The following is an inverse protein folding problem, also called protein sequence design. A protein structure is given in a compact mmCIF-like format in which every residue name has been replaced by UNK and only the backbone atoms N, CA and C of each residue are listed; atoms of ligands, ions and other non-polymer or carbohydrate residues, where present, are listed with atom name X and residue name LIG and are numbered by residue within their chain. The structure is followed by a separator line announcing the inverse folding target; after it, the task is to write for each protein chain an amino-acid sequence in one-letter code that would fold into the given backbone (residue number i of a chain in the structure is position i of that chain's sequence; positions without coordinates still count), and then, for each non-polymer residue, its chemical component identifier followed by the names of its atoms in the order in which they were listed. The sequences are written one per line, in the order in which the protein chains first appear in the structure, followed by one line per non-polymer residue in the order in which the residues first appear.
data_IF_123316383777
#
_entry.id   IF_123316383777
#
_cell.length_a   1.000
_cell.length_b   1.000
_cell.length_c   1.000
_cell.angle_alpha   90.00
_cell.angle_beta   90.00
_cell.angle_gamma   90.00
#
_symmetry.space_group_name_H-M   'P 1'
#
loop_
_entity.id
_entity.type
_entity.pdbx_description
1 polymer ?
#
# COMPACT_ATOMS: atom_id res chain seq x y z
N UNK A 1 -54.23 -15.54 -7.01
CA UNK A 1 -53.02 -14.51 -6.33
C UNK A 1 -52.22 -15.30 -5.16
N UNK A 2 -52.35 -15.80 -4.11
CA UNK A 2 -52.09 -16.00 -3.69
C UNK A 2 -50.04 -16.54 -4.32
N UNK A 3 -50.23 -17.18 -5.03
CA UNK A 3 -48.98 -17.93 -5.70
C UNK A 3 -48.41 -16.03 -6.18
N UNK A 4 -48.93 -15.55 -6.83
CA UNK A 4 -48.40 -14.40 -7.91
C UNK A 4 -47.11 -13.81 -6.81
N UNK A 5 -48.00 -13.53 -5.60
CA UNK A 5 -47.53 -12.54 -4.12
C UNK A 5 -46.59 -13.06 -4.05
N UNK A 6 -46.18 -14.40 -3.67
CA UNK A 6 -45.42 -15.59 -3.39
C UNK A 6 -44.16 -15.42 -4.03
N UNK A 7 -44.42 -15.25 -5.75
CA UNK A 7 -43.10 -14.98 -6.65
C UNK A 7 -42.64 -13.66 -6.47
N UNK A 8 -43.22 -12.62 -6.49
CA UNK A 8 -42.69 -11.19 -6.38
C UNK A 8 -42.13 -11.28 -4.87
N UNK A 9 -42.47 -11.48 -3.70
CA UNK A 9 -42.06 -11.71 -2.59
C UNK A 9 -40.61 -12.16 -3.18
N UNK A 10 -40.07 -13.58 -3.42
CA UNK A 10 -39.40 -14.79 -3.27
C UNK A 10 -38.10 -13.88 -4.29
N UNK A 11 -38.24 -13.20 -5.05
CA UNK A 11 -37.73 -12.32 -6.19
C UNK A 11 -36.90 -11.12 -5.37
N UNK A 12 -37.74 -10.21 -4.84
CA UNK A 12 -37.18 -8.95 -3.89
C UNK A 12 -36.59 -9.44 -2.80
N UNK A 13 -36.83 -10.99 -2.27
CA UNK A 13 -35.89 -11.38 -0.81
C UNK A 13 -34.72 -11.78 -1.82
N UNK A 14 -35.09 -12.16 -2.79
CA UNK A 14 -33.48 -13.03 -3.91
C UNK A 14 -33.13 -11.75 -4.08
N UNK A 15 -33.31 -10.88 -3.92
CA UNK A 15 -32.18 -9.32 -5.47
C UNK A 15 -31.87 -8.65 -3.66
N UNK A 16 -32.52 -9.16 -1.88
CA UNK A 16 -32.14 -8.60 -0.89
C UNK A 16 -30.30 -9.22 -0.65
N UNK A 17 -30.56 -10.90 -0.77
CA UNK A 17 -29.10 -11.60 0.01
C UNK A 17 -28.62 -11.21 -1.04
N UNK A 18 -28.60 -10.85 -2.48
CA UNK A 18 -27.35 -10.67 -3.43
C UNK A 18 -26.69 -9.36 -2.99
N UNK A 19 -27.46 -8.28 -2.77
CA UNK A 19 -26.71 -6.93 -2.32
C UNK A 19 -26.50 -6.73 -0.96
N UNK A 20 -26.81 -7.50 -0.10
CA UNK A 20 -26.14 -7.55 1.34
C UNK A 20 -24.72 -8.28 0.98
N UNK A 21 -24.66 -9.50 0.12
CA UNK A 21 -23.73 -10.04 -0.07
C UNK A 21 -22.20 -9.23 -0.63
N UNK A 22 -22.56 -8.47 -1.89
CA UNK A 22 -22.10 -7.40 -2.22
C UNK A 22 -21.48 -6.58 -1.11
N UNK A 23 -22.02 -5.89 -0.47
CA UNK A 23 -22.17 -5.48 0.40
C UNK A 23 -20.99 -5.69 1.65
N UNK A 24 -21.53 -6.98 2.12
CA UNK A 24 -20.32 -7.47 2.94
C UNK A 24 -18.78 -7.79 2.60
N UNK A 25 -19.06 -7.89 0.61
CA UNK A 25 -17.59 -8.30 0.64
C UNK A 25 -16.84 -7.21 0.09
N UNK A 26 -17.69 -5.95 0.06
CA UNK A 26 -16.92 -4.15 0.12
C UNK A 26 -16.83 -4.25 0.95
N UNK A 27 -17.48 -4.05 2.38
CA UNK A 27 -17.11 -3.86 3.47
C UNK A 27 -15.68 -4.64 4.40
N UNK A 28 -15.65 -5.77 3.92
CA UNK A 28 -14.61 -7.25 4.03
C UNK A 28 -13.38 -6.12 3.07
N UNK A 29 -13.77 -6.50 2.12
CA UNK A 29 -12.15 -5.44 1.18
C UNK A 29 -11.87 -4.10 1.86
N UNK A 30 -12.41 -3.39 2.02
CA UNK A 30 -12.19 -1.93 2.69
C UNK A 30 -11.21 -2.26 3.92
N UNK A 31 -11.99 -3.04 5.11
CA UNK A 31 -11.48 -3.38 5.91
C UNK A 31 -9.74 -4.03 6.01
N UNK A 32 -9.91 -4.86 5.53
CA UNK A 32 -8.05 -5.33 4.71
C UNK A 32 -7.59 -4.23 4.17
N UNK A 33 -8.27 -3.47 3.32
CA UNK A 33 -7.46 -2.25 3.16
C UNK A 33 -7.06 -0.92 3.67
N UNK A 34 -8.05 -1.09 4.48
CA UNK A 34 -7.45 0.17 5.76
C UNK A 34 -6.42 -0.50 6.34
N UNK A 35 -6.29 -1.81 6.76
CA UNK A 35 -5.25 -2.39 7.74
C UNK A 35 -4.16 -2.45 6.72
N UNK A 36 -3.83 -2.85 5.67
CA UNK A 36 -2.35 -2.43 4.67
C UNK A 36 -2.08 -1.23 4.42
N UNK A 37 -2.91 -0.04 4.55
CA UNK A 37 -2.61 1.40 4.50
C UNK A 37 -2.42 1.48 5.64
N UNK A 38 -2.03 1.19 7.03
CA UNK A 38 -1.14 1.37 8.09
C UNK A 38 -0.01 1.15 8.21
N UNK A 39 -0.11 -0.29 7.92
CA UNK A 39 1.00 -1.19 7.74
C UNK A 39 2.09 -0.78 6.75
N UNK A 40 1.32 -0.21 5.70
CA UNK A 40 2.49 0.26 4.48
C UNK A 40 3.28 1.63 5.11
N UNK A 41 2.46 2.33 5.80
CA UNK A 41 3.05 3.69 6.04
C UNK A 41 3.69 3.38 7.33
N UNK A 42 3.92 2.47 8.10
CA UNK A 42 5.04 2.07 8.72
C UNK A 42 5.91 1.69 8.19
N UNK A 43 6.35 0.86 7.10
CA UNK A 43 7.51 0.17 6.17
C UNK A 43 8.10 1.81 5.32
N UNK A 44 6.85 2.41 4.68
CA UNK A 44 7.71 3.72 4.24
C UNK A 44 8.53 4.82 5.25
N UNK A 45 7.84 4.74 5.94
CA UNK A 45 8.33 5.38 7.43
C UNK A 45 9.51 4.96 7.61
N UNK A 46 9.82 3.91 8.13
CA UNK A 46 10.80 2.53 8.45
C UNK A 46 12.11 3.15 7.27
N UNK A 47 11.85 2.62 6.07
CA UNK A 47 12.83 3.20 4.85
C UNK A 47 13.24 4.50 4.68
N UNK A 48 12.64 5.30 4.86
CA UNK A 48 12.72 6.95 5.12
C UNK A 48 13.76 7.47 5.93
N UNK A 49 13.68 7.14 7.11
CA UNK A 49 14.37 6.96 8.25
C UNK A 49 15.87 5.94 8.18
N UNK A 50 15.26 4.71 7.97
CA UNK A 50 16.75 4.41 7.30
C UNK A 50 18.05 4.41 6.61
N UNK A 51 17.44 5.71 5.19
CA UNK A 51 17.88 6.30 4.14
C UNK A 51 18.55 7.45 5.16
N UNK A 52 18.10 8.51 5.52
CA UNK A 52 18.32 9.74 6.06
C UNK A 52 19.42 9.07 7.35
N UNK A 53 19.37 8.04 8.03
CA UNK A 53 20.35 7.76 8.76
C UNK A 53 22.12 7.62 8.10
N UNK A 54 21.58 6.28 6.83
CA UNK A 54 22.59 6.05 6.26
C UNK A 54 23.27 7.18 5.43
N UNK A 55 22.63 8.43 4.71
CA UNK A 55 23.31 9.58 4.10
C UNK A 55 24.02 10.26 4.87
N UNK A 56 23.82 10.35 6.47
CA UNK A 56 24.35 11.36 7.24
C UNK A 56 25.45 10.65 7.62
N UNK A 57 25.86 8.95 7.72
CA UNK A 57 26.55 8.42 8.66
C UNK A 57 27.19 8.29 7.57
N UNK A 58 27.62 7.90 6.48
CA UNK A 58 28.18 8.02 4.90
C UNK A 58 29.17 9.41 4.97
N UNK A 59 28.29 10.73 5.53
CA UNK A 59 29.32 11.60 5.71
C UNK A 59 29.88 11.94 6.39
N UNK A 60 29.11 12.18 7.95
CA UNK A 60 30.19 11.85 9.12
C UNK A 60 31.17 10.65 8.86
N UNK A 61 31.11 9.81 7.90
CA UNK A 61 32.18 8.94 7.53
C UNK A 61 33.44 10.05 6.79
N UNK A 62 33.19 9.98 5.57
CA UNK A 62 33.89 10.98 4.92
C UNK A 62 34.72 11.93 5.67
N UNK A 63 33.75 12.81 6.33
CA UNK A 63 34.32 14.34 7.05
C UNK A 63 35.84 14.00 7.50
N UNK A 64 36.17 12.86 7.50
CA UNK A 64 37.64 12.60 8.56
C UNK A 64 38.85 12.88 7.23
N UNK A 65 38.31 12.68 6.07
CA UNK A 65 39.27 12.94 4.87
C UNK A 65 39.93 14.16 4.77
N UNK A 66 39.30 15.76 5.09
CA UNK A 66 39.24 16.90 5.15
C UNK A 66 39.70 17.46 6.54
N UNK A 67 40.19 16.54 7.53
CA UNK A 67 40.21 17.58 8.72
C UNK A 67 41.51 17.96 8.73
N UNK A 68 42.30 18.09 7.68
CA UNK A 68 43.99 18.98 7.78
C UNK A 68 43.36 19.94 7.15
N UNK A 69 42.36 20.57 6.90
CA UNK A 69 41.90 21.50 5.98
C UNK A 69 40.87 22.36 7.37
N UNK A 70 40.39 21.67 8.04
CA UNK A 70 39.14 22.19 8.76
C UNK A 70 39.47 23.34 9.91
N UNK A 71 38.64 24.36 9.97
CA UNK A 71 38.53 25.75 11.25
C UNK A 71 37.99 24.94 12.28
N UNK A 72 38.06 26.04 13.35
CA UNK A 72 37.06 25.81 14.54
C UNK A 72 35.37 25.93 13.78
N UNK A 73 35.14 26.57 12.66
CA UNK A 73 33.37 26.41 12.38
C UNK A 73 32.84 25.36 11.85
N UNK A 74 34.50 24.09 10.89
CA UNK A 74 34.00 23.22 10.19
C UNK A 74 33.73 22.10 11.66
N UNK A 75 34.86 22.19 12.69
CA UNK A 75 34.69 21.42 14.20
C UNK A 75 32.85 21.37 14.93
N UNK A 76 32.56 22.83 14.90
CA UNK A 76 30.91 22.73 14.83
C UNK A 76 30.05 22.22 14.09
N UNK A 77 30.09 22.34 12.88
CA UNK A 77 29.47 22.16 11.67
C UNK A 77 29.65 20.52 12.10
N UNK A 78 31.23 20.02 12.06
CA UNK A 78 30.54 18.37 12.57
C UNK A 78 29.93 18.09 13.72
N UNK A 79 30.20 18.67 14.88
CA UNK A 79 29.37 18.64 16.58
C UNK A 79 28.24 18.55 15.74
N UNK A 80 27.11 19.36 15.29
CA UNK A 80 26.29 19.67 14.97
C UNK A 80 25.83 18.18 14.11
N UNK A 81 25.72 18.12 13.49
CA UNK A 81 25.75 16.82 12.30
C UNK A 81 25.48 15.20 13.32
N UNK A 82 26.54 15.41 14.26
CA UNK A 82 26.86 14.46 15.35
C UNK A 82 25.46 14.63 15.72
N UNK A 83 25.46 15.39 16.05
CA UNK A 83 23.76 15.89 17.50
C UNK A 83 22.68 15.32 16.71
N UNK A 84 22.59 15.20 15.22
CA UNK A 84 20.85 15.24 14.46
C UNK A 84 21.09 13.30 14.57
N UNK A 85 22.57 13.43 14.34
CA UNK A 85 22.91 12.04 14.37
C UNK A 85 22.13 11.20 15.49
N UNK A 86 22.84 11.19 16.66
CA UNK A 86 22.40 10.88 18.02
C UNK A 86 21.19 10.79 18.33
N UNK A 87 20.21 11.97 18.27
CA UNK A 87 18.85 12.09 18.00
C UNK A 87 17.96 10.90 17.26
N UNK A 88 18.35 10.88 15.87
CA UNK A 88 18.24 9.87 15.10
C UNK A 88 18.49 8.50 15.57
N UNK A 89 19.46 8.21 15.84
CA UNK A 89 19.64 6.90 16.44
C UNK A 89 18.96 6.75 17.80
N UNK A 90 18.64 7.83 18.59
CA UNK A 90 18.23 7.64 19.71
C UNK A 90 16.16 7.12 19.40
N UNK A 91 15.77 7.30 17.97
CA UNK A 91 14.74 7.81 17.83
C UNK A 91 14.69 5.86 17.14
N UNK A 92 15.74 6.11 16.76
CA UNK A 92 15.84 4.38 15.83
C UNK A 92 15.99 3.15 17.02
N UNK A 93 17.17 3.22 17.60
CA UNK A 93 16.84 2.41 19.25
C UNK A 93 15.48 2.28 20.01
N UNK A 94 14.43 3.18 20.24
CA UNK A 94 13.30 2.83 20.52
C UNK A 94 12.56 1.64 20.16
N UNK A 95 12.22 2.11 18.63
CA UNK A 95 11.66 0.95 17.54
C UNK A 95 12.55 -0.10 17.07
N UNK A 96 13.83 0.21 17.09
CA UNK A 96 14.53 -1.13 16.98
C UNK A 96 15.64 -1.30 17.49
N UNK A 97 15.63 -2.24 18.80
CA UNK A 97 16.92 -2.19 19.68
C UNK A 97 17.81 -3.23 19.10
N UNK A 98 18.61 -2.85 19.04
CA UNK A 98 19.91 -3.18 18.45
C UNK A 98 21.49 -2.92 18.97
N UNK A 99 22.27 -3.74 19.41
CA UNK A 99 22.99 -3.66 19.86
C UNK A 99 24.50 -2.58 19.29
N UNK A 100 24.26 -2.93 18.12
CA UNK A 100 24.99 -2.00 17.27
C UNK A 100 25.46 -0.28 17.13
N UNK A 101 24.01 0.13 17.17
CA UNK A 101 23.46 1.25 17.29
C UNK A 101 24.21 2.16 18.38
N UNK A 102 24.38 1.83 19.67
CA UNK A 102 25.26 1.92 20.63
C UNK A 102 27.25 2.23 20.59
N UNK A 103 27.32 1.20 19.50
CA UNK A 103 28.81 0.77 19.28
C UNK A 103 29.18 2.16 17.91
N UNK A 104 28.32 2.50 16.99
CA UNK A 104 28.04 3.61 16.84
C UNK A 104 28.15 4.76 16.83
N UNK A 105 27.21 5.02 17.81
CA UNK A 105 26.99 6.11 18.38
C UNK A 105 28.49 6.50 19.54
N UNK A 106 29.01 5.44 20.10
CA UNK A 106 30.73 5.87 20.58
C UNK A 106 31.53 5.80 19.46
N UNK A 107 31.39 5.18 18.62
CA UNK A 107 32.66 5.17 17.22
C UNK A 107 32.70 7.17 17.03
N UNK A 108 31.38 7.63 16.46
CA UNK A 108 31.45 9.14 16.32
C UNK A 108 32.20 9.84 17.04
N UNK A 109 31.57 9.53 18.64
CA UNK A 109 31.97 10.29 19.83
C UNK A 109 33.40 10.18 19.93
N UNK A 110 34.18 8.89 19.80
CA UNK A 110 35.57 8.96 19.41
C UNK A 110 36.14 9.32 18.41
N UNK A 111 35.79 9.27 17.23
CA UNK A 111 35.75 10.55 16.19
C UNK A 111 35.84 11.53 16.13
N UNK A 112 34.56 12.56 16.66
CA UNK A 112 34.76 13.78 17.15
C UNK A 112 36.24 14.44 17.76
N UNK A 113 36.25 13.44 19.13
CA UNK A 113 37.21 13.50 20.01
C UNK A 113 38.59 13.83 19.21
N UNK A 114 38.96 12.94 18.32
CA UNK A 114 40.28 12.59 17.29
C UNK A 114 40.40 13.94 16.78
N UNK A 115 39.40 14.15 16.16
CA UNK A 115 39.63 15.00 14.95
C UNK A 115 39.68 16.80 15.60
N UNK A 116 38.84 17.35 16.59
CA UNK A 116 39.07 17.94 17.69
C UNK A 116 40.81 17.87 18.16
N UNK A 117 41.58 16.93 18.61
CA UNK A 117 42.97 17.01 18.88
C UNK A 117 43.90 17.19 17.49
N UNK A 118 43.31 16.42 16.16
CA UNK A 118 44.05 17.36 15.03
C UNK A 118 44.05 18.59 14.87
N UNK A 119 42.73 18.79 15.28
CA UNK A 119 43.13 20.54 14.56
C UNK A 119 43.36 21.77 15.58
N UNK A 120 43.45 20.76 16.91
CA UNK A 120 44.22 21.54 17.93
C UNK A 120 45.60 21.34 17.42
N UNK A 121 46.46 20.73 17.70
CA UNK A 121 47.92 20.29 16.89
C UNK A 121 48.19 20.94 15.54
N UNK A 122 47.44 21.18 14.66
CA UNK A 122 47.39 22.13 13.30
C UNK A 122 47.69 23.21 13.77
N UNK A 123 46.49 23.84 14.78
CA UNK A 123 46.78 25.12 15.45
C UNK A 123 47.90 25.42 15.51
N UNK A 124 48.41 24.99 16.58
CA UNK A 124 49.75 24.98 17.54
C UNK A 124 50.88 25.23 16.47
N UNK A 125 50.87 24.17 15.59
CA UNK A 125 51.73 24.23 14.48
C UNK A 125 51.73 25.56 13.92
N UNK A 126 51.21 26.04 13.11
CA UNK A 126 50.95 27.54 12.59
C UNK A 126 51.15 28.16 13.56
N UNK A 127 50.79 28.52 14.67
CA UNK A 127 51.43 29.34 15.74
C UNK A 127 53.31 29.51 15.74
N UNK A 128 53.59 28.03 15.84
CA UNK A 128 54.96 27.77 15.95
C UNK A 128 55.42 28.49 14.63
N UNK A 129 54.82 28.20 13.62
CA UNK A 129 55.38 28.61 11.69
C UNK A 129 55.47 30.46 11.65
N UNK A 130 54.33 30.67 12.28
CA UNK A 130 53.84 32.46 12.41
C UNK A 130 55.11 33.12 13.39
N UNK A 131 55.32 32.66 14.16
CA UNK A 131 56.66 32.91 15.57
C UNK A 131 58.47 32.60 14.80
N UNK A 132 58.23 31.81 13.52
CA UNK A 132 59.34 31.15 13.07
C UNK A 132 59.28 32.68 11.49
N UNK A 133 58.44 32.76 11.30
CA UNK A 133 58.41 34.07 10.16
C UNK A 133 58.65 35.13 10.73
N UNK A 134 58.27 35.33 11.62
CA UNK A 134 58.44 36.32 12.56
C UNK A 134 60.14 36.49 13.68
N UNK A 135 60.19 35.77 13.89
CA UNK A 135 61.52 36.04 14.49
C UNK A 135 62.69 35.73 13.59
N UNK A 136 62.89 34.88 12.54
CA UNK A 136 64.00 34.91 11.97
C UNK A 136 64.60 35.90 10.86
N UNK A 137 63.47 37.07 10.40
CA UNK A 137 64.26 38.30 10.17
C UNK A 137 64.36 39.34 10.96
N UNK A 138 64.18 39.39 12.42
CA UNK A 138 64.75 40.38 13.61
C UNK A 138 65.91 39.50 13.93
N UNK A 139 66.62 37.99 13.59
CA UNK A 139 68.08 37.71 14.42
C UNK A 139 68.67 38.01 12.91
N UNK A 140 68.29 38.36 11.78
CA UNK A 140 68.77 38.25 10.89
C UNK A 140 69.65 39.74 10.87
N UNK A 141 68.50 40.79 11.14
CA UNK A 141 68.59 42.06 11.01
C UNK A 141 69.63 42.21 12.41
N UNK A 142 69.41 41.63 13.15
CA UNK A 142 70.66 41.48 14.75
C UNK A 142 72.02 41.08 14.40
N UNK A 143 72.05 40.25 13.39
CA UNK A 143 73.57 39.43 12.61
C UNK A 143 74.02 40.59 12.07
N UNK A 144 73.48 41.32 11.17
CA UNK A 144 73.62 42.59 10.41
C UNK A 144 74.53 43.32 11.09
N UNK A 145 74.02 43.25 11.98
CA UNK A 145 74.29 44.70 13.10
C UNK A 145 75.32 44.51 13.71
N UNK A 146 76.00 43.13 13.97
CA UNK A 146 77.37 42.92 14.90
C UNK A 146 78.36 42.29 13.29
N UNK A 147 78.72 43.50 13.11
CA UNK A 147 80.25 43.30 12.30
C UNK A 147 80.75 42.04 12.49
N UNK A 148 81.46 41.27 11.58
CA UNK A 148 82.94 40.38 11.85
C UNK A 148 83.96 41.39 12.10
N UNK A 149 84.51 41.31 13.48
CA UNK A 149 85.37 42.03 14.01
C UNK A 149 86.93 41.26 12.60
N UNK A 150 87.75 42.19 11.59
CA UNK A 150 88.61 41.32 10.94
C UNK A 150 89.66 40.88 11.86
N UNK A 151 90.65 39.76 11.37
CA UNK A 151 91.68 39.40 11.81
C UNK A 151 92.65 40.22 11.84
N UNK A 152 93.52 40.83 12.99
CA UNK A 152 94.34 41.69 13.26
C UNK A 152 95.68 40.83 12.79
N UNK A 153 96.10 41.06 11.95
CA UNK A 153 97.35 40.27 11.47
C UNK A 153 98.80 41.09 12.10
N UNK A 154 99.27 40.72 12.96
CA UNK A 154 100.23 41.15 13.56
C UNK A 154 101.72 40.57 13.01
N UNK A 155 102.74 41.23 12.20
CA UNK A 155 103.23 40.84 11.21
C UNK A 155 104.92 41.29 12.16
N UNK A 156 106.27 40.61 12.75
CA UNK A 156 106.89 40.54 12.11
C UNK A 156 107.91 39.68 13.23
N UNK A 157 108.60 38.46 12.34
CA UNK A 157 109.66 37.66 12.74
C UNK A 157 108.96 36.32 13.66
N UNK A 158 109.07 35.37 13.16
CA UNK A 158 108.79 34.13 13.53
C UNK A 158 107.54 33.05 13.39
N UNK A 159 108.56 31.76 12.51
CA UNK A 159 108.08 31.08 11.84
C UNK A 159 107.21 30.23 13.15
N UNK A 160 105.91 30.75 13.71
CA UNK A 160 104.96 29.40 14.07
C UNK A 160 103.79 30.58 14.25
N UNK A 161 102.52 30.50 13.52
CA UNK A 161 101.64 31.76 13.43
C UNK A 161 100.24 30.15 13.60
N UNK A 162 99.66 29.72 14.61
CA UNK A 162 98.74 28.78 14.82
C UNK A 162 97.52 29.80 14.52
N UNK A 163 96.95 29.77 13.24
CA UNK A 163 95.88 30.39 13.02
C UNK A 163 94.74 29.67 13.86
N UNK A 164 94.30 30.87 14.91
CA UNK A 164 93.11 30.53 16.20
C UNK A 164 91.78 30.25 14.93
N UNK A 165 90.87 29.20 15.01
CA UNK A 165 89.61 29.41 14.25
C UNK A 165 89.19 30.36 15.14
N UNK A 166 88.37 30.77 14.08
CA UNK A 166 87.15 32.06 14.86
C UNK A 166 86.37 31.91 15.65
N UNK A 167 86.43 31.85 17.47
CA UNK A 167 84.94 31.80 17.62
C UNK A 167 84.06 31.98 17.42
N UNK A 168 82.83 30.85 17.38
CA UNK A 168 81.50 31.27 16.81
C UNK A 168 80.90 32.74 17.63
N UNK A 169 80.66 33.42 17.25
CA UNK A 169 80.22 34.67 18.05
C UNK A 169 79.00 34.15 18.61
N UNK A 170 78.64 34.96 19.92
CA UNK A 170 77.54 33.69 20.62
C UNK A 170 76.33 33.78 20.09
N UNK A 171 75.70 34.92 18.87
CA UNK A 171 75.02 35.27 18.22
C UNK A 171 74.83 33.98 17.20
N UNK A 172 75.70 33.09 16.75
CA UNK A 172 75.81 31.67 15.72
C UNK A 172 75.47 30.57 16.17
N UNK A 173 75.45 30.96 18.03
CA UNK A 173 75.31 29.66 18.67
C UNK A 173 74.61 29.88 19.05
N UNK A 174 73.76 30.61 19.47
CA UNK A 174 72.32 30.95 19.82
C UNK A 174 71.31 30.54 18.53
N UNK A 175 71.49 30.90 17.77
CA UNK A 175 70.54 30.55 16.58
C UNK A 175 70.29 29.68 16.57
N UNK A 176 71.38 28.78 16.24
CA UNK A 176 71.88 27.09 16.38
C UNK A 176 71.23 26.64 17.26
N UNK A 177 71.21 26.82 18.42
CA UNK A 177 70.35 26.19 19.59
C UNK A 177 68.52 26.47 18.94
N UNK A 178 68.58 27.59 18.72
CA UNK A 178 67.31 27.72 18.91
C UNK A 178 66.43 27.28 17.51
N UNK A 179 67.14 26.99 16.08
CA UNK A 179 67.05 26.14 14.78
C UNK A 179 66.84 24.64 15.58
N UNK A 180 68.05 24.30 16.09
CA UNK A 180 67.67 23.03 16.75
C UNK A 180 66.79 22.09 17.57
N UNK A 181 66.23 23.40 18.99
CA UNK A 181 65.16 23.08 19.31
C UNK A 181 64.11 23.30 19.26
N UNK A 182 63.49 24.09 17.99
CA UNK A 182 62.58 24.31 17.23
C UNK A 182 62.30 23.18 16.32
N UNK A 183 63.45 22.99 15.72
CA UNK A 183 63.14 21.64 14.85
C UNK A 183 62.90 20.33 15.16
N UNK A 184 63.52 20.58 16.47
CA UNK A 184 63.15 19.12 17.38
C UNK A 184 61.54 19.08 17.61
N UNK A 185 60.95 20.42 18.37
CA UNK A 185 59.45 20.40 18.85
C UNK A 185 58.86 20.09 17.30
N UNK A 186 59.08 20.87 16.30
CA UNK A 186 58.21 20.47 15.11
C UNK A 186 58.22 19.10 14.64
N UNK A 187 59.48 18.10 14.46
CA UNK A 187 59.30 16.88 14.87
C UNK A 187 58.81 15.76 15.96
N UNK A 188 58.51 16.67 16.37
CA UNK A 188 57.54 15.89 17.78
C UNK A 188 56.31 16.18 17.44
N UNK A 189 55.97 17.27 17.09
CA UNK A 189 54.66 17.68 16.86
C UNK A 189 54.19 16.66 15.36
N UNK A 190 54.81 16.67 14.59
CA UNK A 190 54.98 15.93 12.97
C UNK A 190 54.61 14.72 13.52
N UNK A 191 55.46 13.94 14.55
CA UNK A 191 55.36 12.27 14.99
C UNK A 191 53.58 11.97 15.52
N UNK A 192 53.61 13.13 16.42
CA UNK A 192 52.38 13.04 17.05
C UNK A 192 50.86 13.08 16.34
N UNK A 193 51.08 13.93 14.83
CA UNK A 193 50.09 14.47 14.23
C UNK A 193 49.94 12.57 13.38
N UNK A 194 51.41 12.06 13.08
CA UNK A 194 51.20 10.98 12.47
C UNK A 194 50.64 9.50 13.02
N UNK A 195 50.65 9.53 14.29
CA UNK A 195 50.22 8.93 15.18
C UNK A 195 48.33 9.06 15.28
N UNK A 196 47.84 10.44 14.84
CA UNK A 196 46.86 10.89 15.59
C UNK A 196 46.28 10.55 13.93
N UNK A 197 46.56 10.48 12.79
CA UNK A 197 45.77 10.51 11.67
C UNK A 197 46.11 8.39 11.16
N UNK A 198 47.12 7.94 11.90
CA UNK A 198 46.94 6.62 11.70
C UNK A 198 45.66 5.79 12.44
N UNK A 199 45.44 6.59 13.41
CA UNK A 199 44.51 6.42 14.51
C UNK A 199 43.19 6.55 14.28
N UNK A 200 43.25 7.32 13.14
CA UNK A 200 41.87 8.15 13.01
C UNK A 200 41.37 7.17 11.54
N UNK A 201 42.55 6.62 10.72
CA UNK A 201 42.29 5.86 9.91
C UNK A 201 42.15 4.68 9.90
N UNK A 202 42.26 3.80 10.94
CA UNK A 202 42.02 3.03 11.96
C UNK A 202 40.64 3.00 12.65
N UNK A 203 39.49 3.91 13.07
CA UNK A 203 38.68 4.28 13.59
C UNK A 203 37.72 4.13 12.77
N UNK A 204 37.94 5.07 11.39
CA UNK A 204 37.23 4.88 10.16
C UNK A 204 37.13 3.78 9.67
N UNK A 205 38.13 2.64 9.82
CA UNK A 205 37.92 1.61 8.90
C UNK A 205 36.92 0.69 9.96
N UNK A 206 37.00 0.71 11.26
CA UNK A 206 35.78 0.14 12.27
C UNK A 206 34.37 0.72 12.18
N UNK A 207 34.61 2.42 11.77
CA UNK A 207 33.44 2.99 11.77
C UNK A 207 32.44 2.37 10.43
N UNK A 208 33.83 2.45 9.49
CA UNK A 208 32.75 1.88 7.65
C UNK A 208 32.74 0.26 8.37
N UNK A 209 33.11 -0.74 8.81
CA UNK A 209 32.82 -1.75 9.04
C UNK A 209 31.32 -1.92 9.92
N UNK A 210 31.26 -1.59 11.11
CA UNK A 210 29.94 -1.23 11.62
C UNK A 210 28.41 -0.63 11.04
N UNK A 211 29.19 0.06 9.92
CA UNK A 211 28.17 0.74 8.98
C UNK A 211 27.48 -0.29 8.33
N UNK A 212 28.49 -0.77 7.37
CA UNK A 212 28.51 -2.11 6.42
C UNK A 212 27.49 -3.13 7.29
N UNK A 213 27.78 -3.53 8.73
CA UNK A 213 27.41 -4.27 9.23
C UNK A 213 26.06 -4.03 9.45
N UNK A 214 25.63 -3.02 10.33
CA UNK A 214 24.35 -1.95 10.35
C UNK A 214 22.98 -2.40 8.81
N UNK A 215 23.73 -1.51 7.97
CA UNK A 215 23.78 -1.52 6.27
C UNK A 215 23.11 -3.10 6.27
N UNK A 216 23.58 -4.00 6.37
CA UNK A 216 23.04 -4.88 6.25
C UNK A 216 22.07 -5.82 7.36
N UNK A 217 22.02 -5.34 8.30
CA UNK A 217 21.22 -5.56 9.47
C UNK A 217 20.09 -5.15 8.74
N UNK A 218 19.76 -3.79 8.39
CA UNK A 218 18.63 -3.11 7.78
C UNK A 218 17.89 -3.53 6.75
N UNK A 219 18.91 -3.50 5.83
CA UNK A 219 18.57 -4.37 4.40
C UNK A 219 17.99 -5.56 4.90
N UNK A 220 18.13 -6.52 5.45
CA UNK A 220 17.83 -7.78 6.00
C UNK A 220 16.60 -7.69 6.44
N UNK A 221 16.17 -6.75 6.98
CA UNK A 221 14.94 -5.99 7.67
C UNK A 221 13.88 -5.95 6.77
N UNK A 222 14.32 -4.91 5.96
CA UNK A 222 13.75 -4.61 4.85
C UNK A 222 13.20 -5.51 3.75
N UNK A 223 13.88 -6.31 3.88
CA UNK A 223 14.03 -7.28 2.82
C UNK A 223 13.47 -8.65 3.29
N UNK A 224 12.77 -8.64 4.74
CA UNK A 224 11.47 -9.78 5.49
C UNK A 224 10.58 -8.96 5.77
N UNK A 225 10.17 -8.00 5.64
CA UNK A 225 8.90 -7.19 5.50
C UNK A 225 8.51 -7.04 4.53
N UNK A 226 9.24 -6.81 3.45
CA UNK A 226 8.67 -7.10 2.05
C UNK A 226 8.40 -8.79 1.31
N UNK A 227 9.28 -9.29 1.95
CA UNK A 227 8.38 -10.95 1.69
C UNK A 227 7.11 -11.67 2.34
N UNK A 228 7.45 -10.94 4.12
CA UNK A 228 6.52 -10.86 4.65
C UNK A 228 5.01 -10.38 3.61
N UNK A 229 5.08 -9.10 3.42
CA UNK A 229 4.22 -8.64 2.21
C UNK A 229 3.77 -9.66 1.10
N UNK A 230 5.04 -9.80 0.43
CA UNK A 230 4.32 -10.59 -0.98
C UNK A 230 3.70 -11.58 -0.84
N UNK A 231 4.30 -12.51 1.05
CA UNK A 231 3.30 -13.43 1.67
C UNK A 231 1.87 -13.50 1.73
N UNK A 232 2.19 -11.95 2.50
CA UNK A 232 0.25 -11.38 2.40
C UNK A 232 -0.27 -11.30 1.56
N UNK A 233 0.12 -10.35 0.48
CA UNK A 233 -0.75 -9.88 -0.84
C UNK A 233 -0.81 -11.56 -1.36
N UNK A 234 -0.30 -12.58 -1.54
CA UNK A 234 -0.67 -14.07 -2.15
C UNK A 234 -1.09 -14.99 -1.13
N UNK A 235 -1.35 -14.92 0.23
CA UNK A 235 -2.41 -15.16 1.04
C UNK A 235 -3.81 -14.47 0.58
N UNK A 236 -3.78 -12.90 0.70
CA UNK A 236 -4.96 -12.20 0.31
C UNK A 236 -5.51 -12.75 -0.92
N UNK A 237 -4.74 -12.64 -2.33
CA UNK A 237 -5.09 -13.43 -3.79
C UNK A 237 -5.88 -14.29 -3.78
N UNK A 238 -5.31 -15.13 -2.92
CA UNK A 238 -5.98 -16.57 -2.22
C UNK A 238 -7.36 -16.71 -2.18
N UNK A 239 -7.29 -15.77 -1.16
CA UNK A 239 -8.83 -15.32 -0.33
C UNK A 239 -9.64 -14.70 -0.88
N UNK A 240 -9.14 -14.14 -1.62
CA UNK A 240 -10.15 -12.85 -3.03
C UNK A 240 -10.83 -13.80 -3.59
N UNK A 241 -9.80 -14.98 -4.28
CA UNK A 241 -9.87 -15.77 -5.51
C UNK A 241 -11.26 -16.55 -4.75
N UNK A 242 -11.42 -16.97 -3.52
CA UNK A 242 -12.29 -18.07 -3.06
C UNK A 242 -13.31 -17.47 -2.90
N UNK A 243 -13.26 -15.69 -2.25
CA UNK A 243 -14.89 -15.14 -2.24
C UNK A 243 -15.06 -14.51 -3.25
N UNK A 244 -14.08 -14.34 -4.64
CA UNK A 244 -15.18 -14.17 -5.68
C UNK A 244 -15.42 -15.56 -6.19
N UNK A 245 -15.02 -16.43 -6.55
CA UNK A 245 -15.27 -17.74 -6.77
C UNK A 245 -16.82 -18.17 -6.34
N UNK A 246 -16.82 -17.48 -4.63
CA UNK A 246 -18.30 -17.90 -4.07
C UNK A 246 -19.26 -17.05 -4.27
N UNK A 247 -18.67 -16.11 -4.13
CA UNK A 247 -19.99 -14.79 -4.61
C UNK A 247 -20.58 -15.78 -6.45
N UNK A 248 -19.50 -15.70 -7.35
CA UNK A 248 -19.48 -16.08 -8.60
C UNK A 248 -20.92 -17.64 -8.65
N UNK A 249 -20.27 -18.84 -7.88
CA UNK A 249 -20.96 -19.59 -7.61
C UNK A 249 -22.24 -19.29 -7.09
N UNK A 250 -22.42 -18.25 -5.85
CA UNK A 250 -23.81 -18.01 -5.62
C UNK A 250 -25.06 -17.68 -6.48
N UNK A 251 -24.35 -16.36 -7.21
CA UNK A 251 -24.77 -16.27 -8.26
C UNK A 251 -25.72 -16.97 -9.11
N UNK A 252 -24.47 -17.98 -9.73
CA UNK A 252 -25.05 -18.86 -10.53
C UNK A 252 -26.38 -20.11 -9.78
N UNK A 253 -25.88 -20.32 -8.92
CA UNK A 253 -27.27 -20.85 -7.77
C UNK A 253 -28.05 -20.41 -8.14
N UNK A 254 -28.67 -18.95 -7.62
CA UNK A 254 -29.23 -18.34 -8.08
C UNK A 254 -30.37 -18.52 -9.31
N UNK A 255 -29.45 -18.51 -10.43
CA UNK A 255 -29.69 -18.10 -11.94
C UNK A 255 -30.56 -19.52 -11.77
N UNK A 256 -30.49 -20.07 -11.60
CA UNK A 256 -30.70 -21.95 -11.27
C UNK A 256 -31.92 -21.78 -10.72
N UNK A 257 -32.09 -21.40 -9.40
CA UNK A 257 -33.61 -21.58 -8.61
C UNK A 257 -34.27 -20.25 -9.53
N UNK A 258 -33.84 -19.02 -10.11
CA UNK A 258 -34.62 -18.84 -10.88
C UNK A 258 -35.37 -19.11 -12.10
N UNK A 259 -34.30 -19.81 -12.92
CA UNK A 259 -35.21 -20.96 -14.21
C UNK A 259 -35.85 -21.97 -13.94
N UNK A 260 -35.31 -22.71 -12.99
CA UNK A 260 -36.33 -23.74 -12.34
C UNK A 260 -38.24 -23.26 -12.12
N UNK A 261 -37.71 -22.02 -11.31
CA UNK A 261 -39.11 -21.64 -10.72
C UNK A 261 -40.07 -21.35 -11.95
N UNK A 262 -39.60 -20.18 -13.08
CA UNK A 262 -39.90 -19.75 -14.56
C UNK A 262 -40.84 -21.13 -14.87
N UNK A 263 -39.69 -22.15 -14.96
CA UNK A 263 -40.13 -23.31 -16.11
C UNK A 263 -41.34 -24.17 -15.20
N UNK A 264 -40.96 -24.01 -14.17
CA UNK A 264 -42.26 -24.59 -13.50
C UNK A 264 -43.24 -24.37 -13.88
N UNK A 265 -43.20 -22.67 -13.39
CA UNK A 265 -44.50 -21.75 -13.70
C UNK A 265 -45.57 -21.86 -15.54
N UNK A 266 -44.16 -21.80 -16.20
CA UNK A 266 -44.50 -21.98 -17.95
C UNK A 266 -45.43 -22.89 -17.41
N UNK A 267 -44.82 -24.17 -17.41
CA UNK A 267 -45.55 -25.57 -17.53
C UNK A 267 -46.56 -25.61 -16.72
N UNK A 268 -46.69 -25.09 -15.41
CA UNK A 268 -48.12 -24.91 -14.44
C UNK A 268 -49.42 -23.82 -15.35
N UNK A 269 -49.09 -23.17 -15.74
CA UNK A 269 -49.87 -21.86 -16.85
C UNK A 269 -50.45 -23.00 -17.86
N UNK A 270 -49.15 -23.49 -18.59
CA UNK A 270 -49.78 -24.68 -20.05
C UNK A 270 -51.22 -25.19 -19.08
N UNK A 271 -50.65 -26.07 -18.06
CA UNK A 271 -51.88 -26.90 -17.58
C UNK A 271 -53.26 -26.46 -17.54
N UNK A 272 -52.89 -24.92 -16.92
CA UNK A 272 -54.15 -24.02 -16.60
C UNK A 272 -55.02 -23.77 -17.69
N UNK A 273 -54.46 -23.45 -18.71
CA UNK A 273 -55.05 -22.92 -19.95
C UNK A 273 -55.29 -23.97 -20.89
N UNK A 274 -54.25 -25.31 -21.01
CA UNK A 274 -55.59 -26.54 -21.09
C UNK A 274 -56.66 -27.04 -20.60
N UNK A 275 -56.60 -27.24 -19.75
CA UNK A 275 -57.56 -27.21 -18.90
C UNK A 275 -58.96 -26.46 -18.83
N UNK A 276 -58.61 -25.23 -19.14
CA UNK A 276 -59.94 -24.22 -19.52
C UNK A 276 -60.09 -24.61 -20.40
N UNK A 277 -59.29 -24.43 -21.85
CA UNK A 277 -60.07 -24.91 -23.19
C UNK A 277 -60.92 -26.31 -23.13
N UNK A 278 -60.46 -27.35 -22.54
CA UNK A 278 -61.14 -28.10 -22.38
C UNK A 278 -62.26 -28.17 -21.68
N UNK A 279 -62.78 -27.21 -20.86
CA UNK A 279 -63.72 -27.37 -19.83
C UNK A 279 -64.72 -26.49 -20.92
N UNK A 280 -63.90 -25.36 -21.53
CA UNK A 280 -65.09 -24.53 -23.21
C UNK A 280 -65.52 -25.38 -23.80
N UNK A 281 -64.74 -26.49 -24.23
CA UNK A 281 -65.29 -27.55 -24.82
C UNK A 281 -66.53 -28.33 -24.80
N UNK A 282 -65.67 -28.85 -23.39
CA UNK A 282 -67.33 -29.55 -22.77
C UNK A 282 -68.14 -28.69 -22.58
N UNK A 283 -68.37 -27.87 -22.55
CA UNK A 283 -69.34 -26.71 -22.26
C UNK A 283 -70.41 -26.49 -23.46
N UNK A 284 -69.76 -26.40 -24.71
CA UNK A 284 -70.02 -25.76 -25.84
C UNK A 284 -70.92 -27.43 -26.84
N UNK A 285 -70.32 -28.66 -26.09
CA UNK A 285 -70.79 -30.15 -26.62
C UNK A 285 -72.08 -30.11 -25.82
N UNK A 286 -71.98 -29.60 -24.51
CA UNK A 286 -73.26 -29.65 -23.75
C UNK A 286 -74.41 -28.74 -24.26
N UNK A 287 -74.17 -27.60 -24.21
CA UNK A 287 -75.19 -26.51 -25.23
C UNK A 287 -75.62 -27.08 -26.54
N UNK A 288 -74.56 -27.85 -27.43
CA UNK A 288 -75.24 -28.07 -28.71
C UNK A 288 -76.18 -29.31 -28.54
N UNK A 289 -75.80 -30.26 -27.62
CA UNK A 289 -76.47 -31.70 -27.34
C UNK A 289 -78.03 -30.71 -26.64
N UNK A 290 -77.72 -29.88 -25.84
CA UNK A 290 -79.12 -29.36 -25.14
C UNK A 290 -79.98 -28.79 -26.11
N UNK A 291 -79.76 -28.25 -27.47
CA UNK A 291 -79.91 -27.48 -28.20
C UNK A 291 -80.54 -28.65 -29.52
N UNK A 292 -79.94 -29.49 -30.07
CA UNK A 292 -80.26 -30.48 -30.87
C UNK A 292 -81.10 -31.27 -29.79
N UNK A 293 -81.83 -31.50 -28.80
CA UNK A 293 -82.99 -32.11 -27.68
C UNK A 293 -84.15 -31.23 -27.85
N UNK A 294 -83.70 -29.74 -27.52
CA UNK A 294 -84.37 -28.66 -27.75
C UNK A 294 -85.64 -28.88 -29.07
N UNK A 295 -84.67 -28.71 -30.37
CA UNK A 295 -85.29 -28.81 -31.39
C UNK A 295 -86.20 -30.42 -31.88
N UNK A 296 -85.45 -31.18 -31.09
CA UNK A 296 -86.20 -32.41 -31.18
C UNK A 296 -87.45 -32.64 -30.38
N UNK A 297 -87.43 -31.86 -29.32
CA UNK A 297 -89.10 -32.23 -28.30
C UNK A 297 -89.93 -30.83 -29.02
N UNK A 298 -89.33 -29.90 -30.01
CA UNK A 298 -90.24 -28.90 -30.51
C UNK A 298 -90.63 -29.37 -32.30
N UNK A 299 -89.75 -30.57 -32.41
CA UNK A 299 -90.51 -31.68 -33.31
C UNK A 299 -91.82 -32.27 -33.09
N UNK A 300 -91.17 -33.35 -31.82
CA UNK A 300 -92.54 -33.94 -31.52
C UNK A 300 -93.69 -33.48 -31.20
N UNK A 301 -93.70 -31.98 -30.24
CA UNK A 301 -95.11 -31.67 -30.10
C UNK A 301 -95.35 -31.05 -30.84
N UNK A 302 -95.17 -30.67 -31.94
CA UNK A 302 -95.65 -30.40 -33.60
C UNK A 302 -96.02 -31.35 -33.71
N UNK A 303 -95.30 -32.31 -34.19
CA UNK A 303 -96.04 -33.73 -34.97
C UNK A 303 -97.55 -34.28 -34.09
N UNK A 304 -97.56 -34.33 -32.37
CA UNK A 304 -98.09 -34.49 -31.52
C UNK A 304 -99.77 -33.76 -32.12
N UNK A 305 -99.26 -32.14 -31.86
CA UNK A 305 -100.56 -31.45 -32.09
C UNK A 305 -101.16 -31.76 -33.97
N UNK A 306 -100.30 -31.59 -34.75
CA UNK A 306 -101.02 -31.80 -35.94
C UNK A 306 -101.58 -33.31 -36.40
N UNK A 307 -100.97 -34.32 -35.41
CA UNK A 307 -101.65 -35.77 -35.36
C UNK A 307 -103.54 -35.72 -34.52
N UNK A 308 -103.23 -34.81 -33.49
CA UNK A 308 -104.56 -34.52 -32.76
C UNK A 308 -105.33 -33.86 -33.29
N UNK A 309 -104.82 -32.48 -34.30
CA UNK A 309 -106.13 -31.81 -35.45
C UNK A 309 -106.73 -32.84 -36.16
N UNK A 310 -106.09 -33.32 -36.56
CA UNK A 310 -106.76 -34.25 -37.65
C UNK A 310 -108.29 -35.27 -37.22
N UNK A 311 -108.14 -35.74 -36.12
CA UNK A 311 -109.46 -36.60 -35.27
C UNK A 311 -110.50 -35.47 -35.02
N UNK A 312 -109.79 -34.54 -34.07
CA UNK A 312 -110.47 -32.93 -33.81
C UNK A 312 -111.17 -32.16 -34.78
N UNK A 313 -110.64 -32.25 -35.68
CA UNK A 313 -111.39 -31.34 -37.06
C UNK A 313 -112.47 -32.72 -37.64
N UNK A 314 -112.25 -33.66 -37.57
CA UNK A 314 -112.88 -35.18 -37.58
C UNK A 314 -114.15 -34.82 -37.22
N UNK A 315 -113.99 -34.98 -35.54
CA UNK A 315 -114.92 -35.38 -34.87
C UNK A 315 -116.34 -33.71 -34.58
N UNK A 316 -115.45 -32.65 -34.91
CA UNK A 316 -116.08 -31.38 -35.13
C UNK A 316 -117.37 -31.55 -36.35
N UNK A 317 -116.21 -31.99 -37.40
CA UNK A 317 -117.33 -31.95 -38.84
C UNK A 317 -118.22 -32.87 -38.46
N UNK A 318 -118.21 -34.21 -38.49
CA UNK A 318 -119.57 -35.00 -37.66
C UNK A 318 -120.42 -34.33 -36.65
N UNK A 319 -119.96 -34.09 -35.54
CA UNK A 319 -121.15 -33.15 -34.80
C UNK A 319 -121.79 -31.95 -35.73
N UNK A 320 -121.24 -30.80 -36.60
CA UNK A 320 -121.82 -29.90 -37.54
C UNK A 320 -122.84 -30.52 -37.77
N UNK A 321 -122.56 -32.33 -38.62
CA UNK A 321 -123.29 -32.70 -39.73
C UNK A 321 -124.63 -33.26 -39.24
N UNK A 322 -124.61 -33.73 -37.32
CA UNK A 322 -125.27 -33.86 -36.46
C UNK A 322 -126.38 -33.31 -36.16
N UNK A 323 -125.93 -31.74 -36.05
CA UNK A 323 -126.77 -30.51 -36.05
C UNK A 323 -127.45 -30.00 -37.43
N UNK A 324 -126.55 -30.57 -38.13
CA UNK A 324 -127.60 -29.82 -39.43
C UNK A 324 -128.54 -31.04 -39.91
N UNK A 325 -127.95 -32.54 -39.74
CA UNK A 325 -129.43 -33.60 -39.63
C UNK A 325 -130.60 -33.05 -38.76
N UNK A 326 -130.09 -32.72 -37.33
CA UNK A 326 -131.20 -32.58 -37.00
C UNK A 326 -132.32 -31.56 -36.92
N UNK A 327 -131.62 -30.32 -37.61
CA UNK A 327 -132.44 -28.98 -38.37
C UNK A 327 -133.32 -29.90 -39.46
N UNK A 328 -132.98 -30.43 -40.04
CA UNK A 328 -133.14 -31.38 -41.11
C UNK A 328 -134.85 -32.09 -41.19
N UNK A 329 -134.70 -32.80 -39.71
CA UNK A 329 -134.97 -34.15 -39.01
C UNK A 329 -136.54 -33.06 -38.87
N UNK A 330 -136.11 -31.89 -38.04
CA UNK A 330 -137.06 -30.76 -37.96
C UNK A 330 -137.74 -29.99 -39.11
N UNK A 331 -137.10 -30.15 -39.95
CA UNK A 331 -138.18 -29.40 -41.23
C UNK A 331 -138.60 -30.82 -42.53
N UNK A 332 -138.62 -31.88 -42.02
CA UNK A 332 -139.62 -32.88 -42.82
C UNK A 332 -140.12 -33.09 -41.46
N UNK A 333 -140.46 -32.81 -40.27
CA UNK A 333 -141.58 -33.09 -39.56
C UNK A 333 -142.58 -32.10 -39.61
N UNK A 334 -142.94 -31.19 -40.49
CA UNK A 334 -143.75 -30.15 -40.67
C UNK A 334 -144.29 -30.44 -42.62
N UNK A 335 -144.85 -30.75 -43.10
CA UNK A 335 -146.20 -30.66 -44.39
C UNK A 335 -146.82 -31.71 -44.57
N UNK A 336 -148.16 -31.42 -44.42
CA UNK A 336 -149.39 -32.22 -44.54
C UNK A 336 -149.57 -33.94 -45.33
#
# INVERSE_FOLDING_TARGET
MKSIKNLISLGYLLMALLVIGIMYIWYKELCDLEKWEVQNRHIDTFRQESHEIFVLLIELSLSGETVLEWEHADLEHYHYQRMVMDSILCRFKTIYPTKRIDSVRHLLEDKERQMRKIVQVFEQQQAINDKITRQVPIIVQKSVQEQPQKPKRKGFLGIFGKKEKPKPTMTTTMLRSLDRDMIAEQRAQSRRLSGYTDSLASRNAELNRQLHGFIRQMDKKVQADLQKREAEITAMREQSFMQIGSLTGFVLLLLVISYIIIHRNANRIKRYKQKTTDLIGQLQQSVEQNEALIASGKKAVHTITHELRTPLTAIIGYTALMEKGNDADKERAICP
#
